data_IF_208769521921
#
_entry.id   IF_208769521921
#
_cell.length_a   1.000
_cell.length_b   1.000
_cell.length_c   1.000
_cell.angle_alpha   90.00
_cell.angle_beta   90.00
_cell.angle_gamma   90.00
#
_symmetry.space_group_name_H-M   'P 1'
#
loop_
_entity.id
_entity.type
_entity.pdbx_description
1 polymer ?
#
# COMPACT_ATOMS: atom_id res chain seq x y z
N UNK A 1 0.18 -12.24 -10.49
CA UNK A 1 0.43 -10.87 -9.83
C UNK A 1 2.12 -10.76 -9.44
N UNK A 2 2.44 -11.71 -8.69
CA UNK A 2 4.64 -11.64 -8.39
C UNK A 2 4.87 -11.38 -9.26
N UNK A 3 5.06 -11.41 -10.98
CA UNK A 3 5.95 -10.90 -11.55
C UNK A 3 5.58 -10.03 -11.69
N UNK A 4 4.39 -9.37 -12.07
CA UNK A 4 4.42 -7.98 -12.32
C UNK A 4 4.69 -6.92 -10.69
N UNK A 5 4.69 -7.56 -9.60
CA UNK A 5 5.24 -6.71 -8.76
C UNK A 5 6.96 -6.52 -8.69
N UNK A 6 7.63 -7.24 -9.22
CA UNK A 6 8.82 -7.85 -8.94
C UNK A 6 9.28 -6.96 -10.21
N UNK A 7 9.10 -6.75 -11.71
CA UNK A 7 9.56 -5.84 -12.59
C UNK A 7 8.70 -4.86 -12.85
N UNK A 8 7.47 -4.53 -11.52
CA UNK A 8 7.88 -3.11 -11.45
C UNK A 8 8.57 -1.91 -10.84
N UNK A 9 8.86 -1.32 -11.71
CA UNK A 9 9.94 0.07 -10.98
C UNK A 9 9.50 0.94 -9.76
N UNK A 10 7.90 1.36 -9.63
CA UNK A 10 7.66 2.08 -8.95
C UNK A 10 7.11 1.38 -7.30
N UNK A 11 7.96 2.12 -6.53
CA UNK A 11 8.35 1.36 -5.22
C UNK A 11 6.44 1.99 -4.75
N UNK A 12 6.33 3.22 -5.19
CA UNK A 12 4.97 3.71 -4.69
C UNK A 12 3.65 2.61 -5.35
N UNK A 13 3.51 2.35 -6.47
CA UNK A 13 2.52 1.35 -6.94
C UNK A 13 2.66 -0.05 -6.27
N UNK A 14 3.92 -0.41 -6.01
CA UNK A 14 4.05 -1.91 -5.09
C UNK A 14 3.47 -1.93 -3.77
N UNK A 15 3.69 -0.62 -3.16
CA UNK A 15 3.40 -0.34 -1.78
C UNK A 15 1.51 0.08 -1.47
N UNK A 16 1.23 0.47 -2.39
CA UNK A 16 -0.49 1.42 -3.15
C UNK A 16 -1.00 -0.32 -3.24
N UNK A 17 -0.47 -1.09 -4.10
CA UNK A 17 -1.33 -2.28 -4.17
C UNK A 17 -1.15 -3.14 -2.75
N UNK A 18 0.07 -3.72 -2.84
CA UNK A 18 -0.06 -4.25 -1.13
C UNK A 18 -1.03 -3.75 0.39
N UNK A 19 -1.38 -2.77 0.19
CA UNK A 19 -1.92 -2.13 1.02
C UNK A 19 -3.67 -1.79 0.36
N UNK A 20 -3.87 -1.62 -0.06
CA UNK A 20 -5.25 -2.41 -0.95
C UNK A 20 -5.44 -3.71 -1.09
N UNK A 21 -4.46 -4.49 -1.36
CA UNK A 21 -4.68 -5.87 -1.05
C UNK A 21 -4.89 -6.65 0.23
N UNK A 22 -4.05 -6.06 1.19
CA UNK A 22 -4.04 -6.65 2.52
C UNK A 22 -5.33 -5.70 3.19
N UNK A 23 -5.97 -4.62 2.82
CA UNK A 23 -6.94 -3.90 3.83
C UNK A 23 -8.50 -4.82 2.93
N UNK A 24 -8.66 -4.81 1.90
CA UNK A 24 -9.43 -5.59 1.18
C UNK A 24 -9.75 -7.19 0.91
N UNK A 25 -8.46 -7.82 2.00
CA UNK A 25 -8.54 -8.90 1.80
C UNK A 25 -8.71 -9.49 0.28
N UNK A 26 -8.02 -9.39 -0.70
CA UNK A 26 -7.51 -9.93 -1.74
C UNK A 26 -7.15 -11.45 -2.07
N UNK A 27 -7.90 -12.12 -2.48
CA UNK A 27 -7.21 -13.57 -2.77
C UNK A 27 -6.20 -13.52 -3.15
N UNK A 28 -5.78 -12.78 -4.18
CA UNK A 28 -4.18 -12.96 -4.40
C UNK A 28 -3.04 -12.44 -3.69
N UNK A 29 -3.21 -11.84 -2.17
CA UNK A 29 -2.07 -11.42 -1.68
C UNK A 29 -1.78 -12.86 -0.69
N UNK A 30 -2.57 -13.49 -0.83
CA UNK A 30 -1.80 -15.09 0.37
C UNK A 30 -0.82 -15.68 -0.69
N UNK A 31 -0.76 -15.25 -1.76
CA UNK A 31 0.30 -16.12 -2.54
C UNK A 31 1.21 -15.06 -3.08
N UNK A 32 1.43 -13.90 -2.49
CA UNK A 32 2.49 -13.13 -2.67
C UNK A 32 3.66 -12.87 -1.67
N UNK A 33 4.92 -13.91 -2.11
CA UNK A 33 6.05 -13.46 -1.52
C UNK A 33 6.32 -12.20 -1.26
N UNK A 34 6.01 -11.70 -0.19
CA UNK A 34 6.53 -10.37 0.08
C UNK A 34 8.15 -10.20 0.17
N UNK A 35 8.86 -11.09 0.20
CA UNK A 35 10.13 -10.89 0.96
C UNK A 35 11.45 -10.87 -0.71
N UNK A 36 10.54 -11.20 -1.72
CA UNK A 36 10.92 -10.98 -3.14
C UNK A 36 10.79 -9.74 -3.67
N UNK A 37 9.79 -9.01 -2.74
CA UNK A 37 9.24 -7.79 -3.32
C UNK A 37 10.23 -6.63 -2.83
N UNK A 38 11.61 -5.49 -3.48
CA UNK A 38 11.87 -4.60 -3.11
C UNK A 38 10.70 -3.42 -3.12
N UNK A 39 10.70 -2.92 -1.68
CA UNK A 39 9.52 -2.26 -1.46
C UNK A 39 10.07 -1.02 -0.87
N UNK A 40 11.93 -1.00 -1.15
CA UNK A 40 12.55 0.55 -0.63
C UNK A 40 12.72 1.05 0.65
N UNK A 41 13.07 2.18 0.86
CA UNK A 41 13.05 2.48 2.50
C UNK A 41 12.57 3.79 2.08
N UNK A 42 12.47 4.12 4.18
CA UNK A 42 11.65 5.56 4.00
C UNK A 42 10.25 5.78 3.46
N UNK A 43 9.37 6.51 4.13
CA UNK A 43 7.89 7.50 4.15
C UNK A 43 7.93 7.62 2.01
N UNK A 44 7.16 7.53 1.70
CA UNK A 44 6.15 7.89 0.23
C UNK A 44 4.79 8.16 0.61
N UNK A 45 4.24 9.27 0.00
CA UNK A 45 2.94 9.87 -0.15
C UNK A 45 2.36 9.90 -1.59
N UNK A 46 1.20 9.00 -0.69
CA UNK A 46 0.15 9.09 -2.53
C UNK A 46 -0.86 10.38 -2.41
N UNK A 47 -0.56 11.30 -3.61
CA UNK A 47 -1.65 12.33 -3.46
C UNK A 47 -1.09 13.44 -2.77
N UNK A 48 -2.11 14.00 -2.02
CA UNK A 48 -1.90 15.16 -1.22
C UNK A 48 -1.45 14.40 0.52
N UNK A 49 -1.79 13.26 0.31
CA UNK A 49 -1.13 12.53 1.43
C UNK A 49 -2.28 12.24 2.58
N UNK A 50 -2.35 12.32 3.65
CA UNK A 50 -3.12 12.24 4.84
C UNK A 50 -2.86 11.25 6.12
N UNK A 51 -3.90 9.81 5.78
CA UNK A 51 -3.74 8.49 6.88
C UNK A 51 -2.05 8.00 6.29
N UNK A 52 -0.99 7.65 7.75
CA UNK A 52 -0.04 7.17 7.39
C UNK A 52 -0.16 5.76 7.56
N UNK A 53 0.20 4.83 6.84
CA UNK A 53 -0.10 3.42 7.35
C UNK A 53 1.51 2.57 7.51
N UNK A 54 1.86 2.65 8.83
CA UNK A 54 2.85 2.09 8.92
C UNK A 54 4.08 0.94 8.42
N UNK A 55 3.16 -0.24 8.13
CA UNK A 55 3.25 -1.43 7.90
C UNK A 55 4.07 -1.32 6.25
N UNK A 56 3.06 -0.33 5.19
CA UNK A 56 3.79 -0.08 4.21
C UNK A 56 5.15 1.14 4.07
N UNK A 57 4.68 1.77 4.88
CA UNK A 57 5.68 3.18 4.86
C UNK A 57 4.63 4.17 3.74
N UNK A 58 3.78 4.92 4.12
CA UNK A 58 3.05 5.07 3.06
C UNK A 58 1.84 5.94 3.75
N UNK A 59 1.90 7.31 3.48
CA UNK A 59 0.62 8.36 3.64
C UNK A 59 -0.34 7.89 1.84
N UNK A 60 -1.46 7.73 2.02
CA UNK A 60 -2.29 7.48 1.45
C UNK A 60 -3.73 8.61 1.92
N UNK A 61 -4.30 9.35 1.13
CA UNK A 61 -5.07 9.86 0.72
C UNK A 61 -6.40 9.28 1.72
N UNK A 62 -7.48 10.37 2.72
CA UNK A 62 -8.39 9.91 3.25
C UNK A 62 -9.33 10.38 2.38
N UNK A 63 -10.69 9.43 2.57
CA UNK A 63 -11.48 9.70 1.32
C UNK A 63 -12.11 11.12 1.79
N UNK A 64 -12.51 11.91 0.91
CA UNK A 64 -13.05 13.10 0.90
C UNK A 64 -14.45 13.12 0.77
N UNK A 65 -15.28 13.53 2.84
CA UNK A 65 -16.25 13.31 2.99
C UNK A 65 -16.29 12.48 4.40
N UNK A 66 -15.15 11.91 5.21
CA UNK A 66 -15.18 11.66 6.57
C UNK A 66 -14.23 12.15 7.33
N UNK A 67 -15.18 13.11 8.21
CA UNK A 67 -14.64 13.56 9.31
C UNK A 67 -13.85 12.78 10.34
N UNK A 68 -12.60 13.11 10.88
CA UNK A 68 -12.03 12.45 11.58
C UNK A 68 -12.20 11.07 12.38
N UNK A 69 -12.49 9.90 12.11
CA UNK A 69 -13.13 8.84 12.65
C UNK A 69 -12.74 7.40 12.37
N UNK A 70 -12.89 7.02 11.04
CA UNK A 70 -12.66 6.00 10.37
C UNK A 70 -11.48 5.54 9.73
N UNK A 71 -9.89 5.26 10.70
CA UNK A 71 -9.16 4.31 10.07
C UNK A 71 -9.36 3.15 9.42
N UNK A 72 -8.36 2.71 8.39
CA UNK A 72 -8.72 1.53 8.17
C UNK A 72 -8.23 0.63 9.20
N UNK A 73 -8.58 0.59 10.45
CA UNK A 73 -8.19 -0.22 11.17
C UNK A 73 -9.51 -1.34 11.75
#
# INVERSE_FOLDING_TARGET
MQELLEKCTSIKVKRLFLFFADTNQLPCFKYLDLTALNLGKGKRVIGNGGMFVPKYQLSVPVPQGEEEGVGYV
#
